data_IF_659127284148
#
_entry.id   IF_659127284148
#
_cell.length_a   1.000
_cell.length_b   1.000
_cell.length_c   1.000
_cell.angle_alpha   90.00
_cell.angle_beta   90.00
_cell.angle_gamma   90.00
#
_symmetry.space_group_name_H-M   'P 1'
#
loop_
_entity.id
_entity.type
_entity.pdbx_description
1 polymer ?
#
# COMPACT_ATOMS: atom_id res chain seq x y z
N UNK A 1 -21.16 -3.97 20.04
CA UNK A 1 -21.73 -2.84 18.83
C UNK A 1 -22.48 -2.32 18.40
N UNK A 2 -22.95 -2.24 18.14
CA UNK A 2 -24.20 -1.70 16.77
C UNK A 2 -23.83 -0.87 15.57
N UNK A 3 -23.32 -1.66 14.88
CA UNK A 3 -22.68 -0.83 13.61
C UNK A 3 -23.87 0.34 12.62
N UNK A 4 -24.86 -0.24 12.58
CA UNK A 4 -26.09 0.69 12.23
C UNK A 4 -25.97 2.06 12.81
N UNK A 5 -26.10 2.23 14.07
CA UNK A 5 -26.57 3.31 15.01
C UNK A 5 -25.23 4.17 14.83
N UNK A 6 -23.65 3.37 14.84
CA UNK A 6 -22.24 4.36 14.66
C UNK A 6 -22.60 4.62 13.27
N UNK A 7 -22.71 4.05 12.31
CA UNK A 7 -22.33 4.41 10.93
C UNK A 7 -23.75 5.57 10.49
N UNK A 8 -25.09 5.78 10.98
CA UNK A 8 -25.98 6.20 10.92
C UNK A 8 -25.49 7.83 11.93
N UNK A 9 -25.00 7.44 13.01
CA UNK A 9 -24.39 9.19 14.02
C UNK A 9 -23.16 9.71 12.34
N UNK A 10 -22.40 9.42 11.93
CA UNK A 10 -21.19 9.55 11.63
C UNK A 10 -20.90 9.86 10.12
N UNK A 11 -22.62 9.41 9.63
CA UNK A 11 -23.41 9.97 8.38
C UNK A 11 -23.61 11.34 8.21
N UNK A 12 -24.52 11.42 9.59
CA UNK A 12 -25.18 12.72 9.84
C UNK A 12 -23.93 13.84 10.11
N UNK A 13 -22.86 13.32 10.70
CA UNK A 13 -21.54 14.61 10.86
C UNK A 13 -20.73 14.57 9.96
N UNK A 14 -20.73 13.83 8.67
CA UNK A 14 -19.92 13.42 7.54
C UNK A 14 -20.96 13.59 6.05
N UNK A 15 -21.64 14.74 6.09
CA UNK A 15 -22.62 14.63 4.45
C UNK A 15 -21.85 14.85 3.57
N UNK A 16 -21.55 13.56 2.51
CA UNK A 16 -21.25 13.61 1.46
C UNK A 16 -19.59 12.66 1.22
N UNK A 17 -19.36 12.29 2.18
CA UNK A 17 -17.95 11.72 2.51
C UNK A 17 -17.79 10.42 1.84
N UNK A 18 -18.51 9.42 0.98
CA UNK A 18 -18.82 8.11 0.56
C UNK A 18 -17.56 7.20 0.97
N UNK A 19 -16.71 7.96 0.19
CA UNK A 19 -15.53 6.61 -0.19
C UNK A 19 -15.06 6.70 1.76
N UNK A 20 -15.06 7.64 2.69
CA UNK A 20 -14.79 7.46 3.66
C UNK A 20 -15.74 6.75 4.71
N UNK A 21 -17.06 6.89 4.10
CA UNK A 21 -17.85 6.09 5.40
C UNK A 21 -17.99 4.71 4.70
N UNK A 22 -17.74 4.74 3.81
CA UNK A 22 -18.10 2.88 3.05
C UNK A 22 -16.47 2.45 3.89
N UNK A 23 -15.45 2.97 3.89
CA UNK A 23 -14.05 2.11 4.28
C UNK A 23 -14.72 1.94 5.79
N UNK A 24 -14.95 2.98 6.76
CA UNK A 24 -15.27 2.98 7.96
C UNK A 24 -16.47 1.34 8.34
N UNK A 25 -17.75 1.64 7.62
CA UNK A 25 -18.63 0.73 7.72
C UNK A 25 -18.24 -1.08 7.39
N UNK A 26 -17.02 -0.99 6.29
CA UNK A 26 -16.53 -2.38 6.50
C UNK A 26 -15.67 -2.73 7.20
N UNK A 27 -14.75 -1.65 7.62
CA UNK A 27 -13.60 -2.35 9.20
C UNK A 27 -14.65 -2.52 10.22
N UNK A 28 -15.95 -1.68 10.57
CA UNK A 28 -16.61 -2.05 11.66
C UNK A 28 -17.37 -3.44 11.50
N UNK A 29 -17.90 -3.51 10.41
CA UNK A 29 -18.30 -4.94 10.34
C UNK A 29 -17.78 -6.31 10.48
N UNK A 30 -16.08 -6.01 9.71
CA UNK A 30 -14.99 -7.38 10.03
C UNK A 30 -13.93 -7.32 11.77
N UNK A 31 -14.71 -6.07 12.49
CA UNK A 31 -14.64 -6.20 13.91
C UNK A 31 -15.52 -6.73 14.57
N UNK A 32 -16.66 -6.55 14.44
CA UNK A 32 -17.86 -6.41 15.46
C UNK A 32 -17.93 -7.55 16.49
N UNK A 33 -17.54 -8.85 15.75
CA UNK A 33 -17.35 -9.78 17.24
C UNK A 33 -16.48 -9.86 17.88
N UNK A 34 -15.10 -9.26 17.51
CA UNK A 34 -13.54 -9.09 18.52
C UNK A 34 -14.04 -7.83 19.48
N UNK A 35 -15.01 -7.20 18.87
CA UNK A 35 -14.78 -5.57 19.67
C UNK A 35 -16.15 -6.27 20.73
N UNK A 36 -17.04 -7.32 20.76
CA UNK A 36 -18.26 -7.27 21.22
C UNK A 36 -17.82 -8.14 22.49
N UNK A 37 -16.34 -9.10 22.54
CA UNK A 37 -15.67 -9.61 23.22
C UNK A 37 -14.81 -9.24 24.59
N UNK A 38 -14.76 -7.66 24.11
CA UNK A 38 -14.32 -6.19 25.00
C UNK A 38 -15.24 -5.40 25.45
N UNK A 39 -15.88 -5.58 26.62
CA UNK A 39 -17.01 -4.75 27.06
C UNK A 39 -16.25 -3.58 27.44
N UNK A 40 -15.10 -2.88 28.33
CA UNK A 40 -14.56 -2.37 28.42
C UNK A 40 -14.28 -0.85 26.98
N UNK A 41 -13.76 -1.81 26.04
CA UNK A 41 -13.76 -0.70 24.72
C UNK A 41 -14.98 0.65 24.89
N UNK A 42 -16.14 -0.14 24.93
CA UNK A 42 -17.50 0.41 24.39
C UNK A 42 -17.29 1.66 25.95
N UNK A 43 -16.77 1.29 27.25
CA UNK A 43 -16.91 2.48 28.18
C UNK A 43 -15.91 3.82 28.21
N UNK A 44 -15.06 3.68 26.93
CA UNK A 44 -14.34 4.60 26.44
C UNK A 44 -14.41 5.30 25.27
N UNK A 45 -15.43 4.79 24.98
CA UNK A 45 -15.96 5.58 23.26
C UNK A 45 -14.81 5.44 22.70
N UNK A 46 -14.03 3.81 22.31
CA UNK A 46 -12.90 3.45 21.33
C UNK A 46 -13.89 3.91 20.02
N UNK A 47 -14.62 3.01 19.66
CA UNK A 47 -15.03 3.37 18.09
C UNK A 47 -14.89 4.72 17.63
N UNK A 48 -15.92 5.56 18.25
CA UNK A 48 -16.22 6.78 18.13
C UNK A 48 -14.65 7.73 18.26
N UNK A 49 -13.87 7.36 18.91
CA UNK A 49 -12.78 7.79 18.76
C UNK A 49 -11.69 7.68 17.73
N UNK A 50 -11.81 5.95 17.13
CA UNK A 50 -11.31 5.57 16.03
C UNK A 50 -11.44 6.17 15.16
N UNK A 51 -12.93 6.46 14.85
CA UNK A 51 -13.54 6.70 13.29
C UNK A 51 -13.01 8.18 12.96
N UNK A 52 -12.93 8.62 13.87
CA UNK A 52 -12.83 10.53 13.90
C UNK A 52 -10.90 10.64 13.59
N UNK A 53 -10.33 10.88 12.81
CA UNK A 53 -9.15 11.47 12.67
C UNK A 53 -8.76 12.69 13.75
N UNK A 54 -7.89 12.66 14.36
CA UNK A 54 -7.28 13.53 15.56
C UNK A 54 -7.17 14.69 14.99
N UNK A 55 -6.84 14.85 13.42
CA UNK A 55 -6.51 16.27 12.74
C UNK A 55 -6.56 16.72 11.52
N UNK A 56 -7.06 17.63 11.11
CA UNK A 56 -7.10 17.75 9.64
C UNK A 56 -6.80 19.44 9.55
N UNK A 57 -5.47 18.90 8.77
CA UNK A 57 -4.95 20.67 8.02
C UNK A 57 -5.27 20.65 6.58
N UNK A 58 -5.80 21.89 6.39
CA UNK A 58 -6.77 22.00 5.15
C UNK A 58 -5.60 23.51 4.74
N UNK A 59 -5.34 23.76 3.67
CA UNK A 59 -4.57 24.90 3.15
C UNK A 59 -4.71 25.13 2.22
N UNK A 60 -4.07 26.60 1.60
CA UNK A 60 -4.58 27.06 -0.07
C UNK A 60 -2.71 27.14 -0.55
N UNK A 61 -2.56 26.35 -1.64
CA UNK A 61 -1.68 26.21 -2.16
C UNK A 61 -1.28 27.27 -3.55
N UNK A 62 -1.00 28.46 -3.13
CA UNK A 62 -0.90 29.47 -4.92
C UNK A 62 0.62 29.02 -5.50
N UNK A 63 0.77 28.79 -6.70
CA UNK A 63 2.15 28.74 -7.46
C UNK A 63 1.47 29.30 -8.66
N UNK A 64 2.92 29.55 -9.25
CA UNK A 64 2.92 30.53 -10.70
C UNK A 64 3.46 29.29 -11.45
N UNK A 65 2.68 29.26 -12.59
CA UNK A 65 3.65 28.49 -14.20
C UNK A 65 4.17 28.86 -14.92
N UNK A 66 5.07 28.34 -15.94
CA UNK A 66 5.67 28.84 -16.47
C UNK A 66 5.69 29.94 -17.37
N UNK A 67 4.18 30.02 -17.57
CA UNK A 67 4.01 31.73 -18.68
C UNK A 67 3.39 32.56 -17.23
N UNK A 68 3.86 32.51 -16.24
CA UNK A 68 3.66 33.38 -15.31
C UNK A 68 2.18 33.56 -14.58
N UNK A 69 1.25 32.73 -15.18
CA UNK A 69 -0.05 32.82 -14.42
C UNK A 69 -0.04 31.90 -13.18
N UNK A 70 -1.03 32.22 -12.21
CA UNK A 70 -0.95 32.18 -10.89
C UNK A 70 -2.08 30.91 -10.88
N UNK A 71 -1.88 30.02 -10.46
CA UNK A 71 -2.53 28.62 -10.09
C UNK A 71 -3.17 28.46 -8.29
N UNK A 72 -3.95 27.97 -7.57
CA UNK A 72 -4.40 28.04 -6.86
C UNK A 72 -5.38 26.94 -6.41
N UNK A 73 -4.34 26.06 -5.67
CA UNK A 73 -4.85 24.76 -5.42
C UNK A 73 -5.32 24.84 -3.68
N UNK A 74 -5.54 23.14 -3.12
CA UNK A 74 -5.67 23.14 -2.03
C UNK A 74 -4.97 22.15 -1.56
N UNK A 75 -4.35 21.83 -0.70
CA UNK A 75 -3.52 20.78 0.28
C UNK A 75 -4.36 20.56 1.52
N UNK A 76 -3.84 19.18 2.13
CA UNK A 76 -4.55 18.46 3.23
C UNK A 76 -3.27 17.40 3.26
N UNK A 77 -3.71 17.71 5.22
CA UNK A 77 -3.05 16.43 5.76
C UNK A 77 -3.91 15.80 6.76
N UNK A 78 -4.40 14.63 6.67
CA UNK A 78 -4.98 14.14 7.56
C UNK A 78 -4.24 12.97 8.42
N UNK A 79 -4.12 13.75 10.09
CA UNK A 79 -3.31 13.45 10.72
C UNK A 79 -4.49 12.12 11.19
N UNK A 80 -4.75 10.62 10.88
CA UNK A 80 -5.83 10.12 11.67
C UNK A 80 -5.71 9.93 13.16
N UNK A 81 -4.93 9.32 12.96
CA UNK A 81 -4.09 8.09 14.46
C UNK A 81 -2.93 8.30 14.68
N UNK A 82 -2.80 8.70 15.70
CA UNK A 82 -0.88 8.56 16.56
C UNK A 82 -1.06 7.74 17.94
N UNK A 83 -1.50 6.98 17.65
CA UNK A 83 -1.89 5.84 19.05
C UNK A 83 -0.44 5.15 18.99
N UNK A 84 0.15 4.94 18.01
CA UNK A 84 0.87 3.50 17.41
C UNK A 84 2.21 4.33 17.73
N UNK A 85 2.10 5.43 16.94
CA UNK A 85 3.80 6.17 17.06
C UNK A 85 3.55 7.15 15.69
N UNK A 86 4.44 8.45 15.31
CA UNK A 86 3.90 8.95 14.36
C UNK A 86 3.20 8.86 13.44
N UNK A 87 2.57 10.05 13.02
CA UNK A 87 1.30 9.68 11.46
C UNK A 87 2.36 9.37 10.65
N UNK A 88 1.83 8.41 9.83
CA UNK A 88 2.63 8.21 7.98
C UNK A 88 1.47 7.58 7.50
N UNK A 89 1.77 8.33 5.88
CA UNK A 89 1.05 7.71 5.26
C UNK A 89 1.27 8.79 3.61
N UNK A 90 1.46 8.95 2.65
CA UNK A 90 1.30 9.02 1.62
C UNK A 90 0.99 10.62 1.39
N UNK A 91 1.55 11.19 0.50
CA UNK A 91 0.99 12.62 -0.08
C UNK A 91 0.93 12.17 -1.42
N UNK A 92 -0.64 12.40 -1.89
CA UNK A 92 -1.28 11.75 -3.42
C UNK A 92 -1.17 13.46 -3.96
N UNK A 93 -0.71 12.85 -5.53
CA UNK A 93 -1.10 14.95 -6.34
C UNK A 93 -1.76 14.69 -7.68
N UNK A 94 -2.71 14.08 -7.03
CA UNK A 94 -4.20 14.10 -8.08
C UNK A 94 -5.02 14.87 -8.27
N UNK A 95 -5.87 15.12 -9.52
CA UNK A 95 -6.83 16.18 -9.65
C UNK A 95 -8.24 15.50 -8.89
N UNK A 96 -8.61 14.22 -8.29
CA UNK A 96 -9.40 13.65 -7.52
C UNK A 96 -9.40 13.72 -6.20
N UNK A 97 -7.95 13.94 -5.57
CA UNK A 97 -7.78 14.70 -4.22
C UNK A 97 -8.91 15.41 -3.19
N UNK A 98 -9.67 14.91 -2.59
CA UNK A 98 -10.90 15.57 -1.33
C UNK A 98 -10.39 15.20 -0.61
N UNK A 99 -11.30 15.85 0.46
CA UNK A 99 -10.98 15.49 1.94
C UNK A 99 -11.54 14.08 2.20
N UNK A 100 -12.73 13.44 1.76
CA UNK A 100 -13.14 12.25 1.61
C UNK A 100 -12.32 11.03 1.37
N UNK A 101 -11.40 10.99 0.69
CA UNK A 101 -10.56 10.38 0.13
C UNK A 101 -9.68 10.21 0.65
N UNK A 102 -9.08 11.28 1.49
CA UNK A 102 -7.84 11.49 2.28
C UNK A 102 -8.12 10.54 3.79
N UNK A 103 -9.22 11.12 4.38
CA UNK A 103 -9.78 10.55 5.39
C UNK A 103 -9.85 8.76 5.06
N UNK A 104 -10.69 8.26 4.08
CA UNK A 104 -10.67 6.86 3.98
C UNK A 104 -9.30 6.08 3.93
N UNK A 105 -8.23 7.12 2.88
CA UNK A 105 -6.76 5.96 2.89
C UNK A 105 -6.25 6.84 4.36
N UNK A 106 -6.67 7.48 5.06
CA UNK A 106 -5.71 7.44 6.53
C UNK A 106 -6.24 6.92 7.43
N UNK A 107 -7.59 6.59 7.46
CA UNK A 107 -8.38 5.57 8.00
C UNK A 107 -7.52 4.14 8.03
N UNK A 108 -7.86 3.59 6.59
CA UNK A 108 -6.72 2.41 6.08
C UNK A 108 -5.90 2.26 6.73
N UNK A 109 -4.98 3.04 6.34
CA UNK A 109 -3.34 3.36 6.51
C UNK A 109 -2.88 3.11 7.99
N UNK A 110 -3.78 3.88 9.31
CA UNK A 110 -3.86 3.12 10.54
C UNK A 110 -3.61 1.48 10.78
N UNK A 111 -4.75 0.94 10.09
CA UNK A 111 -4.40 -0.62 10.40
C UNK A 111 -3.66 -1.17 9.60
N UNK A 112 -2.95 -0.98 8.33
CA UNK A 112 -2.12 -1.43 7.63
C UNK A 112 -0.73 -1.05 8.49
N UNK A 113 -0.49 0.26 8.86
CA UNK A 113 0.73 0.58 9.65
C UNK A 113 1.08 -0.44 11.13
N UNK A 114 -0.30 -0.50 11.38
CA UNK A 114 -0.34 -1.35 12.83
C UNK A 114 0.59 -2.57 12.52
N UNK A 115 0.28 -3.60 11.22
CA UNK A 115 0.35 -4.75 11.00
C UNK A 115 1.68 -4.92 11.00
N UNK A 116 2.64 -3.75 10.37
CA UNK A 116 4.02 -3.94 10.01
C UNK A 116 4.94 -3.98 11.55
N UNK A 117 4.33 -4.07 12.96
CA UNK A 117 4.85 -3.88 14.10
C UNK A 117 5.79 -2.59 14.67
N UNK A 118 6.04 -1.80 13.51
CA UNK A 118 6.86 -0.97 14.04
C UNK A 118 6.12 0.14 14.46
N UNK A 119 6.54 1.57 15.13
CA UNK A 119 5.67 2.56 15.57
C UNK A 119 5.45 3.26 15.05
N UNK A 120 4.41 3.02 13.92
CA UNK A 120 3.66 4.10 13.22
C UNK A 120 2.23 4.35 13.25
N UNK A 121 1.65 5.46 13.43
CA UNK A 121 0.56 5.62 12.98
C UNK A 121 -0.06 5.66 11.69
N UNK A 122 -1.48 6.30 12.02
CA UNK A 122 -2.06 6.71 10.53
C UNK A 122 -2.29 8.17 10.07
N UNK A 123 -1.56 8.04 8.48
CA UNK A 123 -1.78 9.77 8.14
C UNK A 123 -2.20 9.59 6.71
N UNK A 124 -3.08 10.61 5.92
CA UNK A 124 -2.75 10.37 4.61
C UNK A 124 -2.57 12.36 4.03
N UNK A 125 -2.17 12.70 3.34
CA UNK A 125 -2.18 14.23 2.59
C UNK A 125 -2.25 14.35 1.21
N UNK A 126 -2.01 15.09 0.28
CA UNK A 126 -2.23 15.54 -0.80
C UNK A 126 -2.64 16.83 -1.36
N UNK A 127 -3.22 16.95 -2.42
CA UNK A 127 -3.83 17.98 -3.41
C UNK A 127 -4.25 17.29 -4.47
N UNK A 128 -5.29 18.65 -4.89
CA UNK A 128 -6.05 18.34 -6.41
C UNK A 128 -4.91 18.84 -7.68
N UNK A 129 -4.08 19.29 -6.62
CA UNK A 129 -2.72 19.29 -7.73
C UNK A 129 -1.88 18.07 -8.80
N UNK A 130 -1.91 18.34 -10.45
CA UNK A 130 -1.69 17.07 -11.28
C UNK A 130 -0.14 17.60 -11.92
N UNK A 131 0.42 16.77 -11.27
CA UNK A 131 2.07 16.80 -12.58
C UNK A 131 2.41 16.34 -13.85
N UNK A 132 0.92 15.70 -14.40
CA UNK A 132 0.47 15.36 -15.95
C UNK A 132 0.63 16.80 -16.84
N UNK A 133 1.88 16.96 -17.21
CA UNK A 133 1.55 18.02 -18.49
C UNK A 133 2.40 19.38 -17.91
N UNK A 134 3.10 19.23 -16.63
CA UNK A 134 3.82 20.12 -15.88
C UNK A 134 5.13 19.92 -16.19
N UNK A 135 6.05 21.25 -16.60
CA UNK A 135 7.11 21.17 -16.52
C UNK A 135 7.73 20.96 -14.68
N UNK A 136 9.63 19.89 -14.84
CA UNK A 136 10.05 20.17 -13.39
C UNK A 136 10.21 21.57 -12.59
N UNK A 137 10.03 22.40 -13.38
CA UNK A 137 10.14 23.52 -12.62
C UNK A 137 8.75 24.40 -11.97
N UNK A 138 8.04 23.84 -12.65
CA UNK A 138 6.38 23.95 -12.41
C UNK A 138 6.21 22.77 -11.42
N UNK A 139 6.26 21.33 -11.15
CA UNK A 139 6.58 20.86 -9.95
C UNK A 139 7.25 21.13 -8.99
N UNK A 140 8.48 21.69 -9.04
CA UNK A 140 9.31 22.10 -8.00
C UNK A 140 8.56 23.35 -6.99
N UNK A 141 8.38 24.20 -7.76
CA UNK A 141 7.33 25.74 -7.28
C UNK A 141 6.42 25.06 -6.52
N UNK A 142 5.40 23.78 -7.31
CA UNK A 142 4.07 23.76 -6.54
C UNK A 142 4.62 22.90 -4.99
N UNK A 143 5.65 22.14 -5.39
CA UNK A 143 6.30 21.37 -3.87
C UNK A 143 6.72 22.39 -2.64
N UNK A 144 7.53 23.27 -3.27
CA UNK A 144 7.97 24.36 -2.42
C UNK A 144 6.93 25.03 -2.09
N UNK A 145 5.67 25.55 -3.08
CA UNK A 145 4.64 25.91 -2.17
C UNK A 145 4.11 25.25 -1.22
N UNK A 146 3.80 23.75 -1.64
CA UNK A 146 2.60 23.11 -0.78
C UNK A 146 3.84 22.97 0.60
N UNK A 147 5.24 22.60 0.87
CA UNK A 147 5.88 22.34 1.77
C UNK A 147 5.64 23.96 2.85
N UNK A 148 5.63 24.94 2.07
CA UNK A 148 5.98 25.94 3.15
C UNK A 148 4.49 26.26 3.64
N UNK A 149 3.46 25.45 3.83
CA UNK A 149 2.28 25.65 4.78
C UNK A 149 2.41 24.26 5.97
N UNK A 150 2.60 23.13 5.35
CA UNK A 150 2.84 21.93 5.75
C UNK A 150 3.60 21.75 6.38
N UNK A 151 5.40 22.36 6.78
CA UNK A 151 6.33 21.97 7.58
C UNK A 151 6.00 21.85 8.87
N UNK A 152 4.98 23.22 9.60
CA UNK A 152 5.02 23.53 10.56
C UNK A 152 3.90 21.94 11.44
N UNK A 153 3.44 21.15 10.81
CA UNK A 153 2.77 20.07 10.96
C UNK A 153 3.31 18.65 10.85
N UNK A 154 4.17 18.73 10.33
CA UNK A 154 5.31 17.30 10.45
C UNK A 154 6.88 17.61 10.76
N UNK A 155 6.86 16.21 11.11
CA UNK A 155 8.60 16.23 11.75
C UNK A 155 8.55 14.73 11.87
N UNK A 156 10.01 14.29 12.18
CA UNK A 156 10.70 13.18 12.35
C UNK A 156 9.91 12.00 13.39
N UNK A 157 9.15 12.63 14.78
CA UNK A 157 8.40 12.06 15.59
C UNK A 157 7.24 12.58 15.75
N UNK A 158 6.90 13.47 14.89
CA UNK A 158 5.27 13.79 14.99
C UNK A 158 4.49 13.00 13.71
N UNK A 159 4.76 13.21 12.55
CA UNK A 159 4.34 13.40 11.40
C UNK A 159 5.50 12.75 10.11
N UNK A 160 5.19 12.08 9.47
CA UNK A 160 6.43 11.60 8.38
C UNK A 160 5.70 11.09 7.04
N UNK A 161 5.20 11.84 6.28
CA UNK A 161 4.67 11.85 5.14
C UNK A 161 5.56 10.95 4.08
N UNK A 162 4.89 10.48 3.06
CA UNK A 162 5.63 9.57 2.24
C UNK A 162 5.26 9.94 0.19
N UNK A 163 6.01 9.13 -0.50
CA UNK A 163 5.10 9.19 -1.28
C UNK A 163 4.20 8.53 -2.00
N UNK A 164 2.86 9.01 -3.08
CA UNK A 164 1.47 7.92 -3.34
C UNK A 164 1.59 8.34 -4.88
N UNK A 165 0.21 8.53 -5.57
CA UNK A 165 0.18 8.70 -6.69
C UNK A 165 0.40 10.23 -6.94
N UNK A 166 1.01 10.49 -8.07
CA UNK A 166 1.63 11.80 -8.18
C UNK A 166 2.89 12.34 -7.74
N UNK A 167 3.55 11.71 -6.81
CA UNK A 167 4.45 11.79 -5.81
C UNK A 167 5.45 10.84 -5.37
N UNK A 168 6.73 10.73 -6.44
CA UNK A 168 7.68 10.16 -6.45
C UNK A 168 8.79 10.52 -6.09
N UNK A 169 10.01 10.14 -6.40
CA UNK A 169 11.35 10.54 -5.56
C UNK A 169 11.63 11.87 -6.14
N UNK A 170 11.48 12.58 -7.16
CA UNK A 170 11.47 13.70 -7.25
C UNK A 170 10.52 14.65 -7.12
N UNK A 171 9.37 14.66 -6.70
CA UNK A 171 9.03 15.43 -5.46
C UNK A 171 9.11 15.29 -4.15
N UNK A 172 9.13 14.01 -3.45
CA UNK A 172 10.28 13.84 -2.12
C UNK A 172 11.19 14.70 -1.81
N UNK A 173 11.99 14.77 -2.92
CA UNK A 173 12.93 15.62 -2.93
C UNK A 173 13.21 17.18 -3.00
N UNK A 174 11.71 17.36 -3.59
CA UNK A 174 11.93 19.06 -3.56
C UNK A 174 10.98 19.42 -2.32
N UNK A 175 10.12 18.13 -1.62
CA UNK A 175 9.58 18.58 -0.45
C UNK A 175 10.41 18.67 0.40
N UNK A 176 11.49 18.20 0.42
CA UNK A 176 12.52 17.83 1.08
C UNK A 176 13.64 18.92 1.34
N UNK A 177 13.93 19.45 0.08
CA UNK A 177 15.00 20.48 0.20
C UNK A 177 14.18 21.74 0.87
N UNK A 178 12.64 21.75 0.56
CA UNK A 178 12.01 23.06 1.13
C UNK A 178 12.20 22.56 2.73
N UNK A 179 11.62 21.27 3.47
CA UNK A 179 11.49 21.16 4.31
C UNK A 179 12.77 21.93 5.24
N UNK A 180 13.89 21.44 4.58
CA UNK A 180 15.08 21.61 5.45
C UNK A 180 15.82 23.02 5.23
N UNK A 181 15.24 23.83 3.95
CA UNK A 181 15.44 25.05 3.67
C UNK A 181 14.36 25.99 5.08
N UNK A 182 13.23 25.54 5.33
CA UNK A 182 12.19 26.20 6.28
C UNK A 182 12.58 26.20 7.59
N UNK A 183 13.04 24.72 8.01
CA UNK A 183 13.42 24.46 9.44
C UNK A 183 14.73 24.97 10.07
N UNK A 184 15.80 25.11 8.75
CA UNK A 184 17.07 24.97 9.01
C UNK A 184 17.84 23.30 9.83
N UNK A 185 16.98 22.39 9.66
CA UNK A 185 17.30 21.08 10.05
C UNK A 185 17.80 19.97 9.36
N UNK A 186 18.62 18.98 9.60
CA UNK A 186 18.56 18.08 8.87
C UNK A 186 18.47 16.72 9.32
N UNK A 187 16.43 16.62 8.98
CA UNK A 187 15.52 15.58 10.28
C UNK A 187 15.12 14.45 8.72
N UNK A 188 14.64 13.22 9.65
CA UNK A 188 14.35 12.27 9.29
C UNK A 188 13.19 12.22 8.68
N UNK A 189 12.29 13.28 8.28
CA UNK A 189 11.19 13.46 7.51
C UNK A 189 11.12 13.10 6.43
N UNK A 190 9.96 12.71 6.14
CA UNK A 190 9.64 12.24 4.54
C UNK A 190 10.23 10.84 4.41
N UNK A 191 9.68 10.20 3.49
CA UNK A 191 10.25 8.69 3.08
C UNK A 191 10.63 8.34 1.73
N UNK A 192 11.20 7.48 1.21
CA UNK A 192 11.22 7.68 -0.67
C UNK A 192 12.14 8.63 -0.87
N UNK A 193 12.98 8.95 0.08
CA UNK A 193 14.16 10.05 -0.43
C UNK A 193 14.97 9.15 -1.24
N UNK A 194 15.94 9.37 -2.08
CA UNK A 194 17.16 9.46 -2.58
C UNK A 194 17.82 8.99 -2.03
N UNK A 195 18.91 8.02 -1.54
CA UNK A 195 20.51 7.20 -1.24
C UNK A 195 20.92 8.46 -0.88
N UNK A 196 22.12 9.68 -1.56
CA UNK A 196 21.99 10.67 -1.42
C UNK A 196 21.54 11.40 -0.13
N UNK A 197 20.44 11.57 0.14
CA UNK A 197 19.64 12.12 1.42
C UNK A 197 19.30 11.64 2.53
N UNK A 198 19.55 10.37 2.82
CA UNK A 198 19.20 9.45 3.93
C UNK A 198 17.91 8.45 3.23
N UNK A 199 17.66 8.31 2.19
CA UNK A 199 16.92 7.27 1.87
C UNK A 199 17.11 5.47 2.21
N UNK A 200 16.42 4.82 1.74
CA UNK A 200 16.67 3.26 2.16
C UNK A 200 16.70 2.85 1.03
N UNK A 201 17.89 1.45 0.75
CA UNK A 201 18.13 0.53 -0.29
C UNK A 201 16.41 -0.54 -0.55
N UNK A 202 16.37 -1.30 -1.58
CA UNK A 202 15.37 -1.61 -1.30
C UNK A 202 13.88 -1.22 -1.52
N UNK A 203 13.81 0.36 -1.10
CA UNK A 203 12.45 0.88 -1.26
C UNK A 203 11.54 0.69 -2.40
N UNK A 204 12.51 0.69 -3.94
CA UNK A 204 11.46 0.53 -5.10
C UNK A 204 10.82 -1.26 -5.07
N UNK A 205 11.55 -1.66 -5.01
CA UNK A 205 10.87 -3.75 -4.89
C UNK A 205 10.28 -3.68 -3.70
N UNK A 206 10.46 -2.93 -2.59
CA UNK A 206 10.09 -3.87 -0.93
C UNK A 206 8.38 -4.07 -1.55
N UNK A 207 7.62 -3.76 -2.28
CA UNK A 207 6.54 -4.08 -1.98
C UNK A 207 5.83 -5.37 -3.05
N UNK A 208 6.66 -5.84 -4.01
CA UNK A 208 7.00 -6.97 -4.47
C UNK A 208 7.89 -7.78 -3.56
N UNK A 209 8.59 -7.63 -2.97
CA UNK A 209 9.36 -8.51 -1.89
C UNK A 209 8.78 -9.11 -0.93
N UNK A 210 8.21 -8.15 -0.23
CA UNK A 210 7.06 -8.23 0.93
C UNK A 210 6.21 -9.15 0.79
N UNK A 211 5.57 -9.14 -0.46
CA UNK A 211 4.11 -10.13 -1.00
C UNK A 211 5.38 -11.44 -1.39
N UNK A 212 6.02 -11.65 -1.69
CA UNK A 212 6.62 -13.11 -2.15
C UNK A 212 7.03 -13.36 -0.89
N UNK A 213 7.36 -12.59 0.48
CA UNK A 213 7.75 -13.22 1.53
C UNK A 213 6.43 -13.59 2.30
N UNK A 214 4.94 -12.85 2.05
CA UNK A 214 4.14 -13.59 2.82
C UNK A 214 3.42 -14.41 2.27
N UNK A 215 4.05 -14.71 0.84
CA UNK A 215 3.15 -15.87 -0.14
C UNK A 215 4.24 -17.01 -0.03
N UNK A 216 5.23 -16.62 0.62
CA UNK A 216 6.19 -18.17 1.25
C UNK A 216 5.29 -18.73 2.57
N UNK A 217 4.95 -17.73 3.43
CA UNK A 217 4.91 -17.92 4.27
C UNK A 217 3.17 -19.11 4.69
N UNK A 218 2.48 -17.90 3.73
CA UNK A 218 0.90 -18.89 3.10
C UNK A 218 1.08 -20.15 3.14
N UNK A 219 1.91 -20.18 2.07
CA UNK A 219 2.61 -21.65 1.17
C UNK A 219 2.70 -22.69 2.32
N UNK A 220 3.85 -22.41 3.10
CA UNK A 220 4.18 -23.31 3.95
C UNK A 220 3.40 -23.57 5.51
N UNK A 221 1.95 -22.57 5.22
CA UNK A 221 0.92 -23.15 6.73
C UNK A 221 0.56 -24.72 5.97
N UNK A 222 0.77 -24.90 4.23
CA UNK A 222 0.27 -26.44 3.49
C UNK A 222 1.50 -26.77 3.56
N UNK A 223 2.54 -26.85 4.10
CA UNK A 223 3.63 -27.74 3.40
C UNK A 223 4.08 -27.78 2.38
N UNK A 224 3.81 -26.31 1.32
CA UNK A 224 4.20 -26.35 0.07
C UNK A 224 5.57 -25.26 0.12
N UNK A 225 6.18 -25.13 -1.05
CA UNK A 225 7.24 -23.55 -1.37
C UNK A 225 7.10 -23.29 -2.57
N UNK A 226 7.25 -21.84 -2.75
CA UNK A 226 7.39 -21.02 -3.91
C UNK A 226 8.16 -21.84 -4.96
N UNK A 227 9.44 -22.86 -4.65
CA UNK A 227 10.25 -23.24 -5.68
C UNK A 227 9.26 -23.92 -6.77
N UNK A 228 9.57 -23.92 -7.82
CA UNK A 228 9.08 -24.61 -9.26
C UNK A 228 7.81 -24.32 -9.19
N UNK A 229 7.19 -23.29 -8.77
CA UNK A 229 5.74 -23.24 -9.13
C UNK A 229 5.76 -21.91 -10.07
N UNK A 230 4.92 -22.17 -10.76
CA UNK A 230 4.32 -21.24 -11.76
C UNK A 230 3.43 -20.04 -11.28
N UNK A 231 3.67 -18.77 -11.41
CA UNK A 231 3.52 -17.29 -10.97
C UNK A 231 2.60 -16.59 -12.17
N UNK A 232 1.74 -16.45 -12.11
CA UNK A 232 0.81 -15.18 -12.98
C UNK A 232 0.68 -14.35 -12.36
N UNK A 233 1.34 -12.68 -12.54
CA UNK A 233 1.33 -11.65 -11.91
C UNK A 233 0.83 -10.64 -13.52
N UNK A 234 0.03 -9.87 -12.57
CA UNK A 234 -0.63 -8.47 -13.43
C UNK A 234 0.81 -7.53 -13.28
N UNK A 235 0.54 -6.42 -14.12
CA UNK A 235 1.17 -5.34 -14.40
C UNK A 235 2.41 -5.10 -15.02
N UNK A 236 3.72 -4.50 -14.93
CA UNK A 236 4.95 -4.23 -15.06
C UNK A 236 5.47 -3.19 -14.69
N UNK A 237 4.73 -2.32 -13.44
CA UNK A 237 5.82 -1.20 -12.48
C UNK A 237 6.70 -1.76 -11.44
N UNK A 238 6.60 -1.45 -10.63
CA UNK A 238 7.59 -1.54 -9.52
C UNK A 238 7.25 -2.62 -8.54
N UNK A 239 5.90 -2.70 -8.64
CA UNK A 239 5.63 -3.88 -7.55
C UNK A 239 5.28 -5.04 -8.41
N UNK A 240 5.04 -4.83 -9.45
CA UNK A 240 5.33 -6.09 -10.35
C UNK A 240 6.42 -6.27 -10.59
N UNK A 241 7.41 -5.66 -10.57
CA UNK A 241 9.21 -5.72 -11.07
C UNK A 241 9.57 -6.57 -9.73
N UNK A 242 9.41 -5.99 -8.60
CA UNK A 242 10.27 -6.61 -7.13
C UNK A 242 9.23 -7.71 -7.51
N UNK A 243 8.41 -7.85 -7.51
CA UNK A 243 7.73 -9.55 -7.27
C UNK A 243 8.38 -10.47 -8.35
N UNK A 244 8.64 -10.21 -9.85
CA UNK A 244 9.39 -10.94 -10.44
C UNK A 244 10.86 -11.22 -10.10
N UNK A 245 11.16 -10.33 -9.52
CA UNK A 245 12.83 -10.58 -8.98
C UNK A 245 12.83 -11.74 -7.96
N UNK A 246 12.19 -11.02 -7.17
CA UNK A 246 12.28 -11.97 -5.62
C UNK A 246 10.96 -13.38 -5.55
N UNK A 247 10.43 -13.61 -6.85
CA UNK A 247 9.80 -14.96 -6.66
C UNK A 247 10.89 -15.82 -7.92
N UNK A 248 11.74 -15.15 -9.08
CA UNK A 248 12.89 -15.74 -9.18
C UNK A 248 13.92 -15.80 -8.40
N UNK A 249 14.24 -15.65 -7.53
CA UNK A 249 15.44 -15.51 -6.13
C UNK A 249 14.99 -16.73 -5.43
N UNK A 250 13.92 -16.96 -5.30
CA UNK A 250 13.06 -18.08 -4.68
C UNK A 250 12.87 -19.15 -5.09
N UNK A 251 13.05 -19.16 -6.61
CA UNK A 251 13.20 -20.65 -7.40
C UNK A 251 11.62 -20.54 -7.91
N UNK A 252 10.74 -19.50 -7.96
CA UNK A 252 9.78 -19.20 -8.42
C UNK A 252 9.83 -18.94 -10.06
N UNK A 253 8.50 -19.54 -10.73
CA UNK A 253 8.65 -19.13 -12.36
C UNK A 253 7.89 -18.38 -12.75
N UNK A 254 7.95 -17.11 -13.03
CA UNK A 254 6.76 -15.87 -13.32
C UNK A 254 7.09 -16.06 -14.73
N UNK A 255 5.42 -16.41 -15.32
CA UNK A 255 4.59 -16.11 -16.80
C UNK A 255 3.98 -15.33 -16.79
N UNK A 256 3.84 -14.32 -16.45
CA UNK A 256 3.15 -13.54 -17.45
C UNK A 256 3.45 -11.66 -16.76
N UNK A 257 3.47 -10.86 -17.53
CA UNK A 257 3.11 -9.39 -16.61
C UNK A 257 2.15 -9.06 -17.97
N UNK A 258 1.36 -7.77 -17.22
CA UNK A 258 0.37 -7.27 -18.10
C UNK A 258 -0.11 -5.79 -17.93
N UNK A 259 -0.10 -5.21 -19.02
CA UNK A 259 -0.07 -3.78 -19.42
C UNK A 259 -1.96 -3.03 -19.79
N UNK A 260 -2.32 -2.04 -19.42
CA UNK A 260 -3.15 -1.60 -20.15
C UNK A 260 -3.53 -2.31 -21.73
N UNK A 261 -2.77 -2.80 -22.19
CA UNK A 261 -2.83 -2.33 -23.64
C UNK A 261 -3.48 -4.59 -23.48
N UNK A 262 -2.72 -5.43 -22.99
CA UNK A 262 -3.05 -6.69 -22.82
C UNK A 262 -1.89 -7.09 -21.73
N UNK A 263 -2.04 -8.47 -21.94
CA UNK A 263 -0.62 -9.35 -21.43
C UNK A 263 0.40 -10.06 -22.18
N UNK A 264 1.53 -10.42 -21.50
CA UNK A 264 2.63 -11.23 -22.23
C UNK A 264 2.30 -12.35 -21.51
N UNK A 265 2.34 -13.55 -21.78
CA UNK A 265 2.68 -14.65 -21.60
C UNK A 265 3.91 -15.51 -22.52
N UNK A 266 4.58 -16.02 -21.20
CA UNK A 266 6.00 -16.20 -21.78
C UNK A 266 6.33 -17.75 -20.67
N UNK A 267 6.00 -18.71 -21.35
CA UNK A 267 5.93 -20.22 -20.70
C UNK A 267 7.63 -20.90 -20.63
N UNK A 268 8.80 -19.82 -20.78
CA UNK A 268 10.00 -20.08 -20.35
C UNK A 268 10.34 -19.52 -19.16
N UNK A 269 9.69 -18.58 -18.54
CA UNK A 269 9.90 -17.40 -17.62
C UNK A 269 10.14 -16.15 -17.74
N UNK A 270 9.50 -15.35 -17.12
CA UNK A 270 10.28 -13.88 -17.08
C UNK A 270 11.44 -13.98 -15.84
N UNK A 271 13.22 -14.41 -16.54
CA UNK A 271 13.73 -14.26 -15.03
C UNK A 271 15.29 -13.48 -15.74
N UNK A 272 16.46 -13.10 -15.44
CA UNK A 272 17.20 -12.13 -15.90
C UNK A 272 16.93 -10.82 -16.66
N UNK A 273 17.49 -11.17 -17.55
CA UNK A 273 17.22 -9.64 -18.97
C UNK A 273 15.78 -9.36 -18.63
N UNK A 274 15.06 -10.33 -18.73
CA UNK A 274 13.60 -10.11 -19.03
C UNK A 274 12.76 -9.43 -18.08
N UNK A 275 13.58 -9.56 -16.81
CA UNK A 275 13.06 -8.59 -15.60
C UNK A 275 13.94 -7.58 -15.61
N UNK A 276 15.06 -6.99 -16.06
CA UNK A 276 15.80 -5.90 -16.30
C UNK A 276 14.99 -5.22 -17.51
N UNK A 277 14.91 -5.83 -18.24
CA UNK A 277 13.53 -5.34 -19.83
C UNK A 277 12.07 -4.69 -19.19
N UNK A 278 11.61 -5.20 -17.97
CA UNK A 278 10.38 -4.75 -17.22
C UNK A 278 10.65 -3.16 -16.65
N UNK A 279 12.09 -2.82 -16.71
CA UNK A 279 12.11 -1.58 -16.07
C UNK A 279 12.20 -0.18 -17.80
N UNK A 280 12.53 -1.09 -18.47
CA UNK A 280 12.65 -0.12 -20.27
C UNK A 280 11.59 -0.23 -20.27
N UNK A 281 10.41 -1.13 -19.99
CA UNK A 281 9.06 -0.81 -20.25
C UNK A 281 8.39 0.53 -19.88
N UNK A 282 8.61 -0.04 -18.36
CA UNK A 282 8.53 1.22 -17.76
C UNK A 282 8.80 2.28 -17.95
N UNK A 283 10.01 2.57 -18.10
CA UNK A 283 11.04 4.25 -18.53
C UNK A 283 10.39 4.58 -19.87
N UNK A 284 10.07 3.96 -20.34
CA UNK A 284 9.31 4.23 -22.25
C UNK A 284 8.46 5.58 -22.18
N UNK A 285 7.46 5.20 -20.90
CA UNK A 285 6.46 6.31 -20.49
C UNK A 285 5.42 5.75 -21.06
N UNK A 286 4.94 5.28 -22.38
CA UNK A 286 4.39 4.27 -22.99
C UNK A 286 3.01 3.64 -22.76
N UNK A 287 3.42 3.19 -21.61
CA UNK A 287 2.26 2.41 -20.36
C UNK A 287 1.96 1.33 -21.41
N UNK A 288 2.78 0.38 -22.22
CA UNK A 288 1.89 -0.96 -22.85
C UNK A 288 3.37 -1.69 -22.55
N UNK A 289 2.48 -3.00 -22.46
CA UNK A 289 3.89 -4.35 -22.44
C UNK A 289 3.81 -4.71 -24.17
N UNK A 290 3.17 -4.59 -25.05
CA UNK A 290 3.37 -5.72 -26.39
C UNK A 290 4.98 -5.59 -26.47
N UNK A 291 5.68 -4.70 -26.64
CA UNK A 291 7.17 -4.52 -27.08
C UNK A 291 8.05 -5.39 -26.34
N UNK A 292 7.43 -6.37 -25.36
CA UNK A 292 8.44 -7.60 -24.47
C UNK A 292 7.91 -8.42 -25.87
N UNK A 293 6.88 -8.56 -26.40
CA UNK A 293 6.78 -9.82 -27.32
C UNK A 293 8.04 -9.74 -28.39
N UNK A 294 8.25 -8.49 -28.82
CA UNK A 294 9.17 -8.21 -29.94
C UNK A 294 10.81 -8.94 -29.50
N UNK A 295 11.28 -8.32 -28.61
CA UNK A 295 12.32 -8.49 -27.89
C UNK A 295 12.76 -9.97 -27.45
N UNK A 296 11.88 -10.49 -27.04
CA UNK A 296 11.85 -12.11 -26.33
C UNK A 296 10.43 -12.60 -27.81
N UNK A 297 11.49 -13.11 -28.68
CA UNK A 297 10.42 -13.92 -29.81
C UNK A 297 10.61 -15.61 -28.71
N UNK A 298 9.20 -16.27 -28.73
CA UNK A 298 8.67 -17.09 -28.17
C UNK A 298 8.03 -16.93 -27.31
N UNK A 299 8.01 -15.87 -26.57
CA UNK A 299 7.06 -15.13 -25.53
C UNK A 299 5.09 -14.96 -26.44
N UNK A 300 4.36 -14.77 -25.86
CA UNK A 300 2.55 -14.19 -26.63
C UNK A 300 2.29 -13.13 -26.27
N UNK A 301 2.01 -11.74 -26.81
CA UNK A 301 1.19 -10.96 -26.85
C UNK A 301 0.14 -11.12 -26.82
N UNK A 302 -1.22 -11.04 -25.87
CA UNK A 302 -2.93 -11.34 -25.98
C UNK A 302 -3.28 -9.97 -25.77
N UNK A 303 -3.53 -9.39 -26.82
CA UNK A 303 -4.37 -7.71 -26.88
C UNK A 303 -6.09 -7.49 -26.17
N UNK A 304 -5.87 -6.60 -25.04
CA UNK A 304 -7.09 -6.67 -24.57
C UNK A 304 -7.57 -7.50 -23.10
N UNK A 305 -6.37 -8.56 -22.91
CA UNK A 305 -7.10 -9.17 -21.73
C UNK A 305 -5.80 -9.15 -20.59
N UNK A 306 -6.51 -9.64 -19.51
CA UNK A 306 -5.89 -9.58 -18.38
C UNK A 306 -5.56 -11.43 -17.96
N UNK A 307 -4.39 -11.35 -17.25
CA UNK A 307 -3.59 -12.82 -17.47
C UNK A 307 -4.45 -13.98 -16.71
N UNK A 308 -5.44 -13.75 -16.16
CA UNK A 308 -6.23 -14.30 -15.41
C UNK A 308 -6.78 -15.89 -15.53
N UNK A 309 -6.90 -15.52 -17.41
CA UNK A 309 -7.24 -16.74 -17.75
C UNK A 309 -5.87 -18.33 -17.77
N UNK A 310 -4.31 -17.47 -18.05
CA UNK A 310 -3.17 -18.60 -18.02
C UNK A 310 -3.07 -19.27 -16.98
N UNK A 311 -3.21 -21.11 -16.98
CA UNK A 311 -3.00 -21.64 -15.45
C UNK A 311 -1.40 -21.52 -15.00
N UNK A 312 -1.69 -20.81 -13.46
CA UNK A 312 -0.48 -21.06 -13.00
C UNK A 312 -0.68 -21.46 -11.40
N UNK A 313 0.34 -21.52 -10.78
CA UNK A 313 0.05 -22.68 -9.13
C UNK A 313 -0.77 -21.29 -8.36
N UNK A 314 0.05 -19.86 -8.42
CA UNK A 314 0.19 -18.74 -8.07
C UNK A 314 -0.43 -17.20 -8.85
N UNK A 315 -1.12 -16.57 -8.46
CA UNK A 315 -1.77 -15.46 -8.68
C UNK A 315 -1.89 -14.08 -7.99
N UNK A 316 -0.89 -13.58 -8.50
CA UNK A 316 -0.42 -11.93 -7.95
C UNK A 316 -1.08 -10.76 -8.43
N UNK A 317 -1.87 -10.11 -7.97
CA UNK A 317 -2.49 -8.67 -8.46
C UNK A 317 -1.07 -7.54 -8.41
N UNK A 318 -0.49 -7.33 -9.44
CA UNK A 318 0.25 -6.13 -8.69
C UNK A 318 0.44 -5.00 -9.74
N UNK A 319 -0.75 -4.42 -10.36
CA UNK A 319 -1.28 -3.43 -11.08
C UNK A 319 -1.98 -2.29 -10.28
N UNK A 320 -3.38 -2.71 -10.49
CA UNK A 320 -3.99 -1.45 -10.14
C UNK A 320 -5.53 -2.18 -9.73
N UNK A 321 -5.88 -1.04 -8.54
CA UNK A 321 -7.40 -1.47 -7.92
C UNK A 321 -8.17 -1.97 -8.90
N UNK A 322 -9.04 -2.78 -7.86
CA UNK A 322 -10.30 -3.28 -8.87
C UNK A 322 -9.65 -4.05 -10.30
N UNK A 323 -8.61 -4.94 -10.39
CA UNK A 323 -8.18 -5.34 -11.99
C UNK A 323 -8.44 -6.85 -12.07
N UNK A 324 -8.75 -7.44 -10.83
CA UNK A 324 -9.53 -8.74 -10.38
C UNK A 324 -11.23 -8.74 -10.08
N UNK A 325 -11.83 -9.30 -10.67
CA UNK A 325 -13.43 -8.76 -10.70
C UNK A 325 -13.86 -10.52 -10.39
N UNK A 326 -15.41 -10.86 -9.95
CA UNK A 326 -15.81 -12.04 -9.54
C UNK A 326 -16.05 -12.84 -10.67
N UNK A 327 -15.85 -12.60 -11.83
CA UNK A 327 -15.50 -13.52 -13.22
C UNK A 327 -13.95 -13.82 -13.29
N UNK A 328 -13.18 -12.71 -13.31
CA UNK A 328 -11.98 -13.47 -12.92
C UNK A 328 -11.52 -14.46 -11.83
N UNK A 329 -12.04 -14.24 -10.77
CA UNK A 329 -11.84 -15.03 -9.07
C UNK A 329 -12.65 -16.54 -9.79
N UNK A 330 -13.67 -16.98 -10.46
CA UNK A 330 -14.54 -17.70 -10.47
C UNK A 330 -13.48 -18.67 -12.08
N UNK A 331 -13.48 -17.97 -13.21
CA UNK A 331 -12.15 -18.53 -13.58
C UNK A 331 -10.67 -19.19 -13.27
N UNK A 332 -10.19 -18.33 -12.28
CA UNK A 332 -9.02 -19.12 -11.20
C UNK A 332 -9.45 -19.83 -10.44
N UNK A 333 -10.27 -19.98 -10.17
CA UNK A 333 -10.76 -21.18 -9.06
C UNK A 333 -10.87 -22.34 -9.86
N UNK A 334 -11.62 -22.05 -11.07
CA UNK A 334 -11.77 -23.30 -11.55
C UNK A 334 -10.46 -24.06 -12.11
N UNK A 335 -9.02 -23.05 -11.67
CA UNK A 335 -7.94 -23.84 -11.98
C UNK A 335 -7.04 -24.64 -10.97
N UNK A 336 -7.60 -24.46 -9.82
CA UNK A 336 -7.56 -24.65 -8.72
C UNK A 336 -5.79 -24.27 -7.97
N UNK A 337 -5.54 -23.00 -8.05
CA UNK A 337 -4.41 -22.57 -7.42
C UNK A 337 -4.43 -22.84 -6.52
N UNK A 338 -2.70 -22.54 -5.96
CA UNK A 338 -2.64 -23.06 -4.72
C UNK A 338 -2.84 -21.71 -3.69
N UNK A 339 -2.41 -20.48 -4.03
CA UNK A 339 -2.68 -19.32 -3.72
C UNK A 339 -3.15 -18.02 -4.64
N UNK A 340 -3.61 -17.07 -4.45
CA UNK A 340 -3.96 -15.97 -4.77
C UNK A 340 -3.70 -14.66 -3.33
N UNK A 341 -2.80 -13.74 -3.73
CA UNK A 341 -3.15 -12.52 -3.31
C UNK A 341 -2.54 -11.13 -4.00
N UNK A 342 -3.31 -10.13 -2.87
CA UNK A 342 -3.24 -9.07 -3.39
C UNK A 342 -1.98 -8.17 -3.26
N UNK A 343 -1.33 -7.84 -4.34
CA UNK A 343 -0.04 -6.89 -4.11
C UNK A 343 -0.30 -5.54 -4.58
N UNK A 344 -1.15 -5.17 -5.04
CA UNK A 344 -1.88 -3.90 -5.09
C UNK A 344 -2.61 -3.59 -4.12
N UNK A 345 -3.01 -2.29 -4.17
CA UNK A 345 -4.02 -2.11 -3.20
C UNK A 345 -5.32 -2.14 -3.76
N UNK A 346 -6.21 -3.06 -3.16
CA UNK A 346 -7.45 -3.25 -3.36
C UNK A 346 -7.67 -4.15 -5.13
N UNK A 347 -6.45 -5.06 -5.20
CA UNK A 347 -6.26 -5.20 -6.58
C UNK A 347 -7.77 -6.66 -6.78
N UNK A 348 -8.78 -6.54 -6.19
CA UNK A 348 -9.65 -7.65 -5.84
C UNK A 348 -10.44 -6.74 -5.78
N UNK A 349 -12.04 -6.77 -6.53
CA UNK A 349 -13.33 -6.55 -5.88
C UNK A 349 -13.64 -7.23 -4.57
N UNK A 350 -14.85 -6.79 -4.09
CA UNK A 350 -15.29 -7.14 -3.23
C UNK A 350 -16.13 -8.59 -3.24
N UNK A 351 -16.27 -8.53 -4.49
CA UNK A 351 -17.05 -9.52 -5.12
C UNK A 351 -15.80 -10.63 -4.95
N UNK A 352 -15.10 -10.68 -5.94
CA UNK A 352 -13.94 -11.78 -6.27
C UNK A 352 -13.23 -12.14 -4.72
N UNK A 353 -13.29 -11.22 -3.88
CA UNK A 353 -12.73 -11.51 -2.61
C UNK A 353 -13.73 -12.62 -1.70
N UNK A 354 -15.23 -12.08 -1.92
CA UNK A 354 -16.16 -13.33 -1.47
C UNK A 354 -16.05 -14.63 -1.53
N UNK A 355 -15.98 -14.45 -3.19
CA UNK A 355 -15.71 -15.91 -3.48
C UNK A 355 -14.43 -16.57 -3.48
N UNK A 356 -13.07 -15.94 -3.53
CA UNK A 356 -12.08 -16.95 -2.88
C UNK A 356 -12.26 -17.04 -1.24
N UNK A 357 -12.79 -16.45 -0.41
CA UNK A 357 -13.00 -16.93 0.99
C UNK A 357 -14.15 -17.45 1.11
N UNK A 358 -15.41 -18.40 0.25
CA UNK A 358 -16.33 -18.49 0.33
C UNK A 358 -15.97 -19.94 -0.44
N UNK A 359 -15.06 -20.38 -1.10
CA UNK A 359 -14.40 -21.38 -1.28
C UNK A 359 -13.06 -21.30 -0.54
N UNK A 360 -12.88 -21.23 0.19
CA UNK A 360 -11.89 -21.25 1.38
C UNK A 360 -10.17 -21.39 0.76
N UNK A 361 -9.91 -20.73 -0.52
CA UNK A 361 -9.28 -20.57 -1.13
C UNK A 361 -7.96 -19.87 -0.13
N UNK A 362 -6.54 -20.10 -0.31
CA UNK A 362 -5.45 -19.26 0.42
C UNK A 362 -5.47 -18.22 -0.14
N UNK A 363 -5.91 -17.37 0.24
CA UNK A 363 -6.44 -15.68 -0.40
C UNK A 363 -5.84 -15.01 0.79
N UNK A 364 -5.26 -13.72 0.59
CA UNK A 364 -4.73 -12.81 1.25
C UNK A 364 -4.75 -11.14 1.01
N UNK A 365 -5.06 -10.10 1.87
CA UNK A 365 -5.60 -9.16 1.34
C UNK A 365 -4.47 -8.11 1.05
N UNK A 366 -4.40 -6.86 -0.30
CA UNK A 366 -3.76 -5.97 -0.25
C UNK A 366 -3.00 -5.59 1.46
N UNK A 367 -3.77 -4.82 2.36
CA UNK A 367 -2.76 -4.56 3.26
C UNK A 367 -2.28 -4.85 4.48
N UNK A 368 -1.71 -6.58 3.99
CA UNK A 368 -1.06 -7.19 4.81
C UNK A 368 0.18 -7.67 3.34
N UNK A 369 -0.64 -8.17 2.19
CA UNK A 369 0.86 -8.77 1.77
C UNK A 369 1.15 -7.69 1.17
N UNK A 370 0.72 -6.31 1.04
CA UNK A 370 1.53 -5.48 0.32
C UNK A 370 2.27 -4.39 1.21
N UNK A 371 2.62 -4.96 2.13
CA UNK A 371 2.95 -3.48 3.15
C UNK A 371 4.63 -3.63 3.75
N UNK A 372 4.93 -4.53 2.72
CA UNK A 372 6.59 -4.51 2.45
C UNK A 372 7.02 -3.12 2.25
N UNK A 373 6.65 -2.04 1.39
CA UNK A 373 6.64 -0.56 1.18
C UNK A 373 6.60 -0.10 2.13
N UNK A 374 5.79 -0.33 2.97
CA UNK A 374 5.48 0.78 4.52
C UNK A 374 6.63 0.60 5.03
N UNK A 375 6.31 -1.12 5.28
CA UNK A 375 7.76 -1.80 6.70
C UNK A 375 8.92 -1.23 5.83
N UNK A 376 9.54 -1.33 4.62
CA UNK A 376 10.78 0.01 4.10
C UNK A 376 10.71 1.38 4.90
N UNK A 377 9.64 2.09 4.53
CA UNK A 377 9.39 2.91 5.03
C UNK A 377 9.66 3.61 6.71
N UNK A 378 9.19 2.45 7.50
CA UNK A 378 9.76 2.27 8.76
C UNK A 378 10.75 1.78 9.12
N UNK A 379 11.41 1.32 7.98
CA UNK A 379 13.35 0.80 8.46
C UNK A 379 13.90 1.97 7.85
N UNK A 380 13.08 3.21 6.86
CA UNK A 380 13.94 4.30 6.23
C UNK A 380 14.38 5.39 7.27
N UNK A 381 13.20 5.29 7.81
CA UNK A 381 12.93 6.51 9.22
C UNK A 381 13.88 5.66 10.57
N UNK A 382 13.85 4.43 11.05
CA UNK A 382 14.43 3.80 11.49
C UNK A 382 16.66 4.24 11.52
N UNK A 383 16.90 4.14 10.39
CA UNK A 383 18.43 4.38 9.98
C UNK A 383 18.15 6.19 9.81
N UNK A 384 17.27 6.62 9.70
CA UNK A 384 17.52 8.23 9.86
C UNK A 384 17.34 8.99 10.88
N UNK A 385 16.95 7.80 12.04
CA UNK A 385 16.90 8.42 13.54
C UNK A 385 18.22 8.11 14.29
N UNK A 386 18.75 6.76 13.69
CA UNK A 386 19.84 6.35 14.06
C UNK A 386 21.53 7.30 13.61
N UNK A 387 21.17 7.57 12.24
CA UNK A 387 21.85 8.11 10.87
C UNK A 387 23.00 7.19 11.03
N UNK A 388 22.17 6.18 10.50
CA UNK A 388 23.46 5.36 9.56
C UNK A 388 22.59 4.39 8.59
N UNK A 389 23.18 4.08 7.07
CA UNK A 389 22.87 3.14 6.34
C UNK A 389 23.21 2.09 6.52
N UNK A 390 21.78 1.13 6.39
CA UNK A 390 22.04 -0.11 6.03
C UNK A 390 22.46 -0.44 4.88
N UNK A 391 22.98 -1.31 4.82
CA UNK A 391 23.62 -2.75 3.00
C UNK A 391 22.00 -3.04 2.38
N UNK A 392 21.64 -3.52 1.78
CA UNK A 392 20.83 -3.83 0.74
C UNK A 392 20.42 -5.30 1.73
N UNK A 393 21.26 -6.43 2.09
CA UNK A 393 21.13 -7.97 2.84
C UNK A 393 20.71 -7.44 3.95
N UNK A 394 20.88 -6.06 4.95
CA UNK A 394 20.42 -5.77 6.24
C UNK A 394 19.06 -5.10 6.06
N UNK A 395 18.36 -4.48 5.16
CA UNK A 395 17.00 -4.15 4.69
C UNK A 395 16.41 -5.57 4.20
N UNK A 396 16.83 -6.64 3.44
CA UNK A 396 15.87 -7.04 3.18
C UNK A 396 15.78 -8.28 4.30
N UNK A 397 16.39 -8.55 4.94
CA UNK A 397 17.06 -9.93 6.48
C UNK A 397 15.13 -8.52 7.05
N UNK A 398 15.60 -7.51 7.44
CA UNK A 398 14.71 -6.79 8.14
C UNK A 398 12.91 -6.71 7.61
N UNK A 399 13.25 -6.67 6.50
CA UNK A 399 11.81 -6.83 5.55
C UNK A 399 11.28 -7.89 5.85
N UNK A 400 11.99 -9.09 5.28
CA UNK A 400 11.60 -10.82 5.69
C UNK A 400 11.03 -11.06 6.94
N UNK A 401 11.76 -10.34 8.66
CA UNK A 401 11.32 -10.72 9.35
C UNK A 401 9.48 -10.16 9.58
N UNK A 402 9.84 -8.98 9.12
CA UNK A 402 8.58 -8.07 9.41
C UNK A 402 7.00 -8.50 8.84
N UNK A 403 7.46 -9.00 7.37
CA UNK A 403 6.47 -9.60 6.91
C UNK A 403 6.41 -10.80 7.31
N UNK A 404 7.01 -11.70 7.90
CA UNK A 404 6.72 -13.28 8.63
C UNK A 404 5.72 -12.83 9.95
N UNK A 405 6.22 -11.74 11.00
CA UNK A 405 5.80 -11.19 11.69
C UNK A 405 4.02 -10.73 11.44
N UNK A 406 3.87 -9.79 10.29
CA UNK A 406 2.77 -9.92 9.41
C UNK A 406 1.73 -10.55 9.48
N UNK A 407 2.12 -11.95 8.87
CA UNK A 407 1.73 -13.47 8.65
C UNK A 407 1.14 -14.16 9.80
N UNK A 408 2.03 -14.09 10.80
CA UNK A 408 1.90 -14.89 12.20
C UNK A 408 0.64 -13.78 12.89
N UNK A 409 0.57 -12.69 12.53
CA UNK A 409 -0.57 -12.05 13.07
C UNK A 409 -1.86 -12.12 12.39
N UNK A 410 -1.82 -12.11 11.27
CA UNK A 410 -2.76 -12.62 10.25
C UNK A 410 -3.81 -13.89 10.45
N UNK A 411 -2.64 -15.21 10.49
CA UNK A 411 -2.89 -16.22 11.32
C UNK A 411 -3.93 -16.66 12.77
N UNK A 412 -2.67 -15.86 13.71
CA UNK A 412 -3.42 -16.01 14.93
C UNK A 412 -5.34 -15.17 15.09
N UNK A 413 -5.50 -14.13 13.79
CA UNK A 413 -6.67 -13.56 14.25
C UNK A 413 -7.54 -14.34 13.19
N UNK A 414 -6.70 -14.83 12.22
CA UNK A 414 -7.72 -15.46 10.99
C UNK A 414 -7.93 -17.04 10.98
N UNK A 415 -7.19 -17.50 12.12
CA UNK A 415 -7.42 -19.29 11.70
C UNK A 415 -9.22 -19.64 12.86
N UNK A 416 -9.49 -20.24 11.83
CA UNK A 416 -11.06 -20.74 12.04
C UNK A 416 -10.96 -22.26 12.60
N UNK A 417 -11.72 -22.64 13.66
CA UNK A 417 -12.04 -23.72 14.00
C UNK A 417 -11.83 -25.16 12.76
N UNK A 418 -11.92 -25.47 11.70
CA UNK A 418 -11.68 -25.83 10.59
C UNK A 418 -10.45 -25.93 10.18
N UNK A 419 -9.44 -25.08 10.94
CA UNK A 419 -8.00 -25.04 10.29
C UNK A 419 -8.02 -24.25 9.23
N UNK A 420 -9.07 -23.85 8.55
CA UNK A 420 -8.75 -22.65 7.57
C UNK A 420 -8.11 -21.42 7.98
N UNK A 421 -7.41 -20.54 6.85
CA UNK A 421 -7.31 -18.95 7.64
C UNK A 421 -7.50 -18.06 6.56
N UNK A 422 -8.48 -17.44 7.50
CA UNK A 422 -8.93 -16.34 6.86
C UNK A 422 -8.53 -14.69 7.23
N UNK A 423 -7.04 -14.95 5.88
CA UNK A 423 -6.45 -13.68 6.01
C UNK A 423 -7.00 -12.74 5.82
N UNK A 424 -8.05 -11.96 5.25
CA UNK A 424 -9.06 -11.05 5.50
C UNK A 424 -9.26 -10.81 6.60
N UNK A 425 -9.76 -11.32 7.14
CA UNK A 425 -10.69 -10.83 8.87
C UNK A 425 -9.57 -11.23 9.38
N UNK A 426 -8.02 -12.41 9.09
CA UNK A 426 -7.17 -12.25 10.24
C UNK A 426 -6.15 -10.53 10.33
N UNK A 427 -6.25 -9.78 9.37
CA UNK A 427 -5.80 -8.71 8.94
C UNK A 427 -6.34 -7.53 9.58
N UNK A 428 -7.70 -7.30 8.85
CA UNK A 428 -8.68 -6.49 9.52
C UNK A 428 -8.59 -6.25 11.44
N UNK A 429 -8.49 -7.71 12.05
CA UNK A 429 -8.61 -7.67 13.49
C UNK A 429 -7.02 -7.61 13.99
N UNK A 430 -6.53 -8.31 13.59
CA UNK A 430 -4.96 -7.82 14.16
C UNK A 430 -4.64 -6.57 13.98
N UNK A 431 -4.81 -5.31 12.96
CA UNK A 431 -4.40 -4.10 12.61
C UNK A 431 -5.34 -3.26 13.84
N UNK A 432 -6.75 -4.28 14.11
CA UNK A 432 -7.75 -3.00 15.06
C UNK A 432 -7.14 -3.40 16.66
N UNK A 433 -6.91 -4.79 17.11
CA UNK A 433 -6.70 -4.77 17.94
C UNK A 433 -5.17 -4.33 18.89
N UNK A 434 -4.34 -3.86 17.70
CA UNK A 434 -3.06 -3.35 18.02
C UNK A 434 -3.39 -2.26 18.60
N UNK A 435 -4.36 -1.09 17.41
CA UNK A 435 -4.58 0.55 17.74
C UNK A 435 -5.26 0.32 18.79
N UNK A 436 -6.42 -0.37 18.92
CA UNK A 436 -7.84 -0.62 20.40
C UNK A 436 -6.48 -0.59 21.56
N UNK A 437 -5.45 -1.52 21.75
CA UNK A 437 -4.79 -1.73 22.87
C UNK A 437 -4.39 -0.78 23.28
N UNK A 438 -3.61 0.03 22.29
CA UNK A 438 -2.65 1.45 22.56
C UNK A 438 -3.76 2.57 22.87
N UNK A 439 -4.32 2.85 22.36
CA UNK A 439 -6.09 3.66 22.70
C UNK A 439 -6.11 3.30 24.10
N UNK A 440 -6.19 2.40 24.67
CA UNK A 440 -6.56 1.86 25.86
C UNK A 440 -5.35 1.83 26.83
N UNK A 441 -4.53 1.74 26.48
CA UNK A 441 -3.23 1.88 27.85
C UNK A 441 -2.91 3.24 27.60
N UNK A 442 -2.94 4.08 26.60
CA UNK A 442 -2.37 5.44 26.63
C UNK A 442 -4.18 6.41 27.76
N UNK A 443 -5.17 6.06 27.44
CA UNK A 443 -6.42 6.32 27.99
C UNK A 443 -6.84 7.28 26.76
N UNK A 444 -7.72 8.58 27.86
CA UNK A 444 -8.59 9.21 27.30
C UNK A 444 -7.55 10.74 26.94
N UNK A 445 -7.06 10.58 25.37
CA UNK A 445 -6.46 11.85 25.14
C UNK A 445 -6.86 12.25 24.04
#
# INVERSE_FOLDING_TARGET
MNVEKIMHDLEAKHPGEAEYLQAVREVLISIEDVYNQHPEFEKVKLIERLVEPERIITFRVPWTDDNGEVHVNIGYRVQFNGAIGPYKGGLRFHPSVNLSILKFLGFEQTFKNALTTLPMGGGKGGSDFSIRGRSDAEVMRFCQAFMTELYRHIGPDEDVPAGDIGVGGREIGYLFGMYKKLTHQYQGVLTGKGLEFGGSRIRPEATGYGALYFVQQMLATRGLDIKDKTIAISGFGNVAWGAAKKATELGGKVITISGPDGYIYDEAGIAGDKIDYMLELRSSGNDVCQPYEDEFPGSKFVVGKKPWEVKADIYLTCATQNELNGADADMILAQKPLCVAEVSNMGCTAEAVDKFVAAEQLFAPGKAVNAGGVATSGLEMTQNSIRLSWSEKEVDEKLHYIMHSIHEQCVKYGKRADGYIDYVRGANIAGFMKVANAMMAQGIV
#
